data_IF_371677356016
#
_entry.id   IF_371677356016
#
_cell.length_a   1.000
_cell.length_b   1.000
_cell.length_c   1.000
_cell.angle_alpha   90.00
_cell.angle_beta   90.00
_cell.angle_gamma   90.00
#
_symmetry.space_group_name_H-M   'P 1'
#
loop_
_entity.id
_entity.type
_entity.pdbx_description
1 polymer ?
#
# COMPACT_ATOMS: atom_id res chain seq x y z
N UNK A 1 11.76 -14.21 -0.30
CA UNK A 1 10.66 -13.59 0.61
C UNK A 1 10.62 -12.43 1.18
N UNK A 2 12.12 -11.66 1.23
CA UNK A 2 11.62 -10.06 1.45
C UNK A 2 11.24 -9.39 0.80
N UNK A 3 11.71 -9.66 -0.25
CA UNK A 3 10.50 -8.66 -1.82
C UNK A 3 9.32 -8.92 -1.90
N UNK A 4 9.03 -9.68 -1.40
CA UNK A 4 7.09 -10.18 -0.97
C UNK A 4 7.12 -9.59 -0.14
N UNK A 5 7.60 -9.53 0.72
CA UNK A 5 7.25 -8.29 2.23
C UNK A 5 7.39 -7.15 1.48
N UNK A 6 8.40 -6.80 1.31
CA UNK A 6 8.26 -5.28 0.61
C UNK A 6 7.19 -5.00 -0.49
N UNK A 7 7.08 -5.71 -1.32
CA UNK A 7 5.81 -5.61 -2.09
C UNK A 7 4.09 -5.54 -1.46
N UNK A 8 4.23 -6.22 -1.02
CA UNK A 8 3.01 -6.39 0.45
C UNK A 8 3.30 -5.01 1.28
N UNK A 9 3.82 -4.68 1.56
CA UNK A 9 3.71 -3.44 2.56
C UNK A 9 3.37 -1.85 1.35
N UNK A 10 3.69 -1.62 0.44
CA UNK A 10 4.15 -0.69 -0.80
C UNK A 10 2.67 -0.96 -1.58
N UNK A 11 1.86 -1.92 -1.45
CA UNK A 11 0.82 -2.30 -2.16
C UNK A 11 -0.32 -2.47 -1.21
N UNK A 12 -0.49 -2.69 -0.27
CA UNK A 12 -1.46 -3.38 1.05
C UNK A 12 -2.34 -3.97 0.69
N UNK A 13 -1.84 -4.91 -0.54
CA UNK A 13 -3.06 -6.11 -0.78
C UNK A 13 -2.98 -7.14 0.09
N UNK A 14 -4.30 -7.80 0.30
CA UNK A 14 -4.78 -9.00 0.74
C UNK A 14 -3.73 -10.31 0.82
N UNK A 15 -3.20 -10.99 1.63
CA UNK A 15 -2.32 -12.51 0.84
C UNK A 15 -3.07 -12.84 -0.09
N UNK A 16 -4.04 -13.67 -0.32
CA UNK A 16 -4.83 -14.04 -1.20
C UNK A 16 -4.80 -13.42 -2.62
N UNK A 17 -4.81 -12.10 -2.67
CA UNK A 17 -4.55 -11.09 -3.43
C UNK A 17 -3.32 -11.15 -4.35
N UNK A 18 -2.50 -11.39 -3.59
CA UNK A 18 -0.89 -11.26 -3.85
C UNK A 18 -0.58 -12.27 -4.67
N UNK A 19 -1.45 -13.43 -3.75
CA UNK A 19 -0.80 -14.93 -4.25
C UNK A 19 -1.26 -15.04 -5.72
N UNK A 20 -2.68 -14.68 -5.71
CA UNK A 20 -3.39 -14.55 -7.49
C UNK A 20 -3.03 -13.69 -7.87
N UNK A 21 -2.28 -12.44 -7.98
CA UNK A 21 -1.89 -11.82 -8.84
C UNK A 21 -1.74 -12.33 -10.15
N UNK A 22 -1.70 -11.75 -11.27
CA UNK A 22 -1.35 -12.14 -12.85
C UNK A 22 -1.61 -10.89 -13.00
N UNK A 23 -0.75 -11.31 -14.67
CA UNK A 23 -0.31 -9.85 -15.40
C UNK A 23 -1.45 -9.50 -16.17
N UNK A 24 -2.96 -10.05 -15.66
CA UNK A 24 -3.87 -9.21 -16.99
C UNK A 24 -4.27 -8.43 -15.26
N UNK A 25 -3.97 -8.32 -14.43
CA UNK A 25 -4.39 -7.81 -13.18
C UNK A 25 -3.61 -6.08 -13.51
N UNK A 26 -2.54 -6.10 -14.36
CA UNK A 26 -1.18 -4.95 -14.48
C UNK A 26 -1.73 -4.36 -15.45
N UNK A 27 -2.49 -3.08 -15.33
CA UNK A 27 -2.96 -2.10 -16.29
C UNK A 27 -2.09 -0.77 -16.73
N UNK A 28 -1.98 -0.29 -17.78
CA UNK A 28 -1.85 0.94 -17.47
C UNK A 28 -2.86 2.15 -18.00
N UNK A 29 -2.99 2.96 -17.39
CA UNK A 29 -3.89 3.80 -17.35
C UNK A 29 -3.65 5.17 -18.22
N UNK A 30 -4.15 6.13 -18.08
CA UNK A 30 -4.19 7.69 -18.38
C UNK A 30 -3.18 8.44 -18.32
N UNK A 31 -2.21 8.51 -16.84
CA UNK A 31 -1.27 8.89 -16.39
C UNK A 31 0.27 8.13 -16.84
N UNK A 32 0.22 7.42 -17.56
CA UNK A 32 1.15 6.34 -18.16
C UNK A 32 1.68 5.44 -17.05
N UNK A 33 1.19 5.18 -16.08
CA UNK A 33 1.72 4.52 -14.50
C UNK A 33 0.97 3.02 -14.98
N UNK A 34 1.41 2.22 -14.34
CA UNK A 34 0.84 0.66 -14.35
C UNK A 34 0.23 0.65 -12.89
N UNK A 35 -1.00 0.02 -13.00
CA UNK A 35 -1.47 -0.09 -11.77
C UNK A 35 -2.05 -1.77 -11.47
N UNK A 36 -2.41 -1.71 -10.41
CA UNK A 36 -3.17 -3.13 -10.16
C UNK A 36 -4.22 -2.78 -10.11
N UNK A 37 -4.95 -3.83 -11.15
CA UNK A 37 -6.65 -3.50 -10.55
C UNK A 37 -7.23 -4.91 -10.88
N UNK A 38 -8.04 -5.33 -9.36
CA UNK A 38 -8.59 -6.09 -8.72
C UNK A 38 -9.95 -6.33 -8.34
N UNK A 39 -10.25 -7.50 -8.46
CA UNK A 39 -11.69 -7.62 -7.30
C UNK A 39 -11.08 -8.09 -6.53
N UNK A 40 -11.38 -7.62 -5.27
CA UNK A 40 -10.68 -8.40 -3.80
C UNK A 40 -11.79 -9.45 -3.72
N UNK A 41 -10.92 -10.90 -3.12
CA UNK A 41 -11.59 -12.01 -3.06
C UNK A 41 -12.47 -12.01 -2.12
N UNK A 42 -12.44 -11.29 -0.95
CA UNK A 42 -12.78 -11.30 0.34
C UNK A 42 -14.15 -10.83 0.29
N UNK A 43 -14.33 -9.25 -0.44
CA UNK A 43 -15.32 -8.35 -0.30
C UNK A 43 -15.90 -8.22 -2.13
N UNK A 44 -15.49 -8.81 -2.95
CA UNK A 44 -15.88 -8.69 -3.82
C UNK A 44 -15.65 -6.84 -4.52
N UNK A 45 -15.09 -6.17 -3.52
CA UNK A 45 -15.03 -4.60 -3.61
C UNK A 45 -13.46 -4.63 -4.92
N UNK A 46 -13.76 -3.73 -6.12
CA UNK A 46 -12.81 -3.17 -6.71
C UNK A 46 -11.44 -2.66 -5.94
N UNK A 47 -10.22 -2.79 -5.84
CA UNK A 47 -9.09 -2.20 -5.63
C UNK A 47 -8.42 -1.63 -6.75
N UNK A 48 -7.98 -0.53 -6.88
CA UNK A 48 -7.05 -0.02 -7.82
C UNK A 48 -5.77 0.54 -6.99
N UNK A 49 -4.62 0.15 -7.31
CA UNK A 49 -3.37 0.21 -6.41
C UNK A 49 -2.42 1.08 -7.48
N UNK A 50 -2.12 2.03 -7.41
CA UNK A 50 -1.08 3.30 -8.49
C UNK A 50 0.54 1.94 -7.33
N UNK A 51 1.40 1.31 -8.79
CA UNK A 51 2.42 0.77 -8.91
C UNK A 51 3.54 1.98 -8.32
N UNK A 52 3.83 2.26 -7.24
CA UNK A 52 5.15 2.90 -7.32
C UNK A 52 6.38 2.04 -7.75
N UNK A 53 7.43 3.18 -7.97
CA UNK A 53 8.77 2.31 -8.60
C UNK A 53 9.05 0.91 -7.82
N UNK A 54 9.27 1.17 -6.60
CA UNK A 54 9.90 -0.31 -6.00
C UNK A 54 8.96 -1.42 -5.99
N UNK A 55 7.87 -1.33 -5.80
CA UNK A 55 6.68 -2.06 -6.24
C UNK A 55 6.63 -2.63 -7.90
N UNK A 56 6.45 -1.83 -8.66
CA UNK A 56 6.60 -2.29 -9.95
C UNK A 56 8.79 -2.56 -10.44
N UNK A 57 9.61 -2.70 -9.77
CA UNK A 57 10.87 -3.76 -9.81
C UNK A 57 10.91 -4.69 -9.65
N UNK A 58 9.67 -5.26 -8.24
CA UNK A 58 9.72 -6.13 -7.68
C UNK A 58 9.13 -7.39 -9.05
N UNK A 59 7.99 -6.48 -9.44
CA UNK A 59 6.98 -7.29 -10.48
C UNK A 59 8.00 -7.88 -11.32
N UNK A 60 8.80 -6.65 -12.06
CA UNK A 60 9.66 -7.26 -12.96
C UNK A 60 10.73 -8.35 -13.08
N UNK A 61 10.81 -8.35 -11.26
CA UNK A 61 11.76 -8.78 -11.17
C UNK A 61 11.30 -10.68 -11.00
N UNK A 62 10.13 -10.50 -10.83
CA UNK A 62 9.20 -11.96 -10.74
C UNK A 62 8.34 -12.59 -12.11
N UNK A 63 8.02 -11.59 -13.07
CA UNK A 63 7.99 -11.78 -14.22
C UNK A 63 8.02 -12.64 -14.76
N UNK A 64 7.12 -13.84 -15.46
CA UNK A 64 7.42 -14.82 -16.08
C UNK A 64 8.11 -16.32 -15.57
N UNK A 65 8.06 -16.09 -14.17
CA UNK A 65 8.82 -17.20 -13.17
C UNK A 65 7.96 -17.96 -12.90
N UNK A 66 6.43 -17.62 -13.03
CA UNK A 66 5.22 -18.74 -12.92
C UNK A 66 4.88 -19.07 -14.44
N UNK A 67 4.84 -20.79 -14.09
CA UNK A 67 4.48 -21.50 -15.47
C UNK A 67 3.04 -21.46 -15.08
N UNK A 68 2.07 -20.45 -14.19
CA UNK A 68 0.86 -20.79 -14.14
C UNK A 68 -0.09 -19.42 -14.34
N UNK A 69 0.70 -18.34 -15.26
CA UNK A 69 0.03 -17.22 -15.22
C UNK A 69 0.65 -16.17 -13.75
N UNK A 70 0.83 -16.81 -13.08
CA UNK A 70 1.22 -15.98 -11.70
C UNK A 70 2.15 -15.23 -11.74
N UNK A 71 1.87 -13.56 -11.14
CA UNK A 71 3.15 -13.14 -10.90
C UNK A 71 4.13 -13.98 -10.10
N UNK A 72 3.99 -13.96 -8.67
CA UNK A 72 4.28 -14.53 -7.68
C UNK A 72 4.39 -16.14 -7.36
N UNK A 73 5.57 -16.92 -7.30
CA UNK A 73 6.08 -17.61 -6.56
C UNK A 73 5.64 -18.09 -5.31
N UNK A 74 4.29 -17.78 -4.75
CA UNK A 74 4.08 -17.27 -3.34
C UNK A 74 3.86 -18.39 -2.77
N UNK A 75 4.72 -19.26 -1.64
CA UNK A 75 4.74 -20.21 -0.94
C UNK A 75 2.88 -20.66 -0.18
N UNK A 76 3.14 -21.53 0.38
CA UNK A 76 2.18 -21.63 1.26
C UNK A 76 1.95 -20.67 2.58
N UNK A 77 0.80 -20.28 2.94
CA UNK A 77 0.68 -19.10 4.36
C UNK A 77 1.65 -19.24 5.14
N UNK A 78 1.69 -20.49 5.85
CA UNK A 78 2.29 -20.77 7.22
C UNK A 78 4.26 -20.76 6.56
N UNK A 79 4.34 -20.79 5.42
CA UNK A 79 6.00 -21.39 5.28
C UNK A 79 6.44 -19.74 5.13
N UNK A 80 5.04 -18.65 4.26
CA UNK A 80 5.12 -17.28 4.34
C UNK A 80 5.37 -16.09 5.84
N UNK A 81 4.36 -16.74 6.33
CA UNK A 81 4.34 -16.43 7.85
C UNK A 81 5.56 -16.38 8.75
N UNK A 82 6.19 -17.66 9.14
CA UNK A 82 7.37 -18.18 9.10
C UNK A 82 8.64 -17.37 8.68
N UNK A 83 8.73 -17.08 7.63
CA UNK A 83 9.42 -16.14 6.83
C UNK A 83 9.35 -15.01 6.86
N UNK A 84 8.54 -14.06 7.23
CA UNK A 84 7.99 -12.82 8.18
C UNK A 84 8.47 -13.27 9.27
N UNK A 85 8.05 -13.87 9.93
CA UNK A 85 9.14 -13.46 11.36
C UNK A 85 10.11 -13.87 11.81
N UNK A 86 10.90 -14.47 10.55
CA UNK A 86 12.35 -14.66 10.92
C UNK A 86 13.15 -13.56 10.41
N UNK A 87 12.33 -12.74 9.36
CA UNK A 87 13.02 -11.31 9.06
C UNK A 87 13.18 -10.48 10.19
N UNK A 88 11.29 -10.22 10.86
CA UNK A 88 11.11 -9.80 12.09
C UNK A 88 12.06 -9.73 13.15
N UNK A 89 12.59 -11.20 13.64
CA UNK A 89 13.19 -11.17 14.72
C UNK A 89 14.69 -10.78 14.00
N UNK A 90 15.59 -11.04 12.81
CA UNK A 90 16.74 -10.54 12.58
C UNK A 90 16.61 -9.05 12.94
N UNK A 91 15.85 -8.62 12.50
CA UNK A 91 15.63 -6.78 12.72
C UNK A 91 14.77 -6.44 14.07
N UNK A 92 15.53 -7.13 15.39
CA UNK A 92 14.89 -7.19 16.53
C UNK A 92 13.62 -6.93 17.10
N UNK A 93 12.49 -7.45 16.38
CA UNK A 93 11.28 -7.01 16.31
C UNK A 93 10.63 -8.33 17.34
N UNK A 94 10.45 -8.57 18.27
CA UNK A 94 9.65 -9.00 19.70
C UNK A 94 8.60 -9.60 19.08
N UNK A 95 7.50 -8.90 18.64
CA UNK A 95 6.08 -8.37 18.56
C UNK A 95 5.48 -9.53 17.60
N UNK A 96 4.36 -10.28 18.25
CA UNK A 96 3.92 -11.13 17.19
C UNK A 96 3.68 -10.73 16.05
N UNK A 97 3.95 -10.96 14.58
CA UNK A 97 3.98 -10.66 13.24
C UNK A 97 2.76 -11.55 12.40
N UNK A 98 1.91 -11.02 12.19
CA UNK A 98 1.57 -11.78 11.26
C UNK A 98 0.99 -10.84 9.72
N UNK A 99 0.56 -11.77 8.86
CA UNK A 99 0.42 -10.80 7.58
C UNK A 99 -0.55 -9.48 7.36
N UNK A 100 -1.79 -9.92 8.24
CA UNK A 100 -2.80 -8.71 8.76
C UNK A 100 -2.12 -7.52 9.09
N UNK A 101 -1.42 -7.92 10.11
CA UNK A 101 -0.23 -6.47 10.52
C UNK A 101 0.33 -5.97 9.17
N UNK A 102 0.92 -6.67 8.73
CA UNK A 102 1.47 -5.95 7.62
C UNK A 102 1.13 -4.50 6.78
N UNK A 103 0.09 -5.34 6.37
CA UNK A 103 -1.64 -4.67 6.02
C UNK A 103 -1.90 -3.29 6.45
N UNK A 104 -2.17 -3.32 7.83
CA UNK A 104 -1.99 -2.39 8.80
C UNK A 104 -0.73 -1.50 8.85
N UNK A 105 0.58 -1.99 8.38
CA UNK A 105 1.69 -1.15 8.42
C UNK A 105 1.66 -0.41 7.14
N UNK A 106 1.21 -0.95 6.47
CA UNK A 106 1.05 -0.10 4.76
C UNK A 106 -0.01 0.85 4.69
N UNK A 107 -1.18 0.60 5.50
CA UNK A 107 -2.34 1.86 5.76
C UNK A 107 -1.59 3.24 6.48
N UNK A 108 -1.05 2.39 7.73
CA UNK A 108 -0.82 3.94 8.79
C UNK A 108 0.33 4.23 7.89
N UNK A 109 1.76 4.37 7.82
CA UNK A 109 2.94 3.91 8.22
C UNK A 109 3.32 4.79 6.65
N UNK A 110 3.15 3.44 5.38
CA UNK A 110 3.16 3.95 3.92
C UNK A 110 2.43 4.93 3.02
N UNK A 111 0.87 4.98 3.49
CA UNK A 111 -0.06 5.76 3.12
C UNK A 111 -0.43 6.90 3.96
N UNK A 112 -1.29 6.55 5.22
CA UNK A 112 -1.81 7.41 6.00
C UNK A 112 -0.63 8.81 6.58
N UNK A 113 0.50 7.83 6.77
CA UNK A 113 1.64 8.89 7.68
C UNK A 113 2.15 10.01 6.35
N UNK A 114 2.39 9.57 5.14
CA UNK A 114 2.65 10.45 3.81
C UNK A 114 1.64 11.14 3.30
N UNK A 115 0.32 10.86 3.77
CA UNK A 115 -0.33 12.49 3.56
C UNK A 115 -1.75 11.86 2.64
N UNK A 116 -1.64 10.26 2.15
CA UNK A 116 -2.72 9.83 1.37
C UNK A 116 -3.79 10.03 2.04
N UNK A 117 -5.46 10.51 1.54
CA UNK A 117 -6.84 10.94 2.33
C UNK A 117 -6.75 9.18 2.56
N UNK A 118 -7.50 9.36 3.65
CA UNK A 118 -8.06 8.01 4.40
C UNK A 118 -8.97 7.30 3.14
N UNK A 119 -9.61 8.37 2.30
CA UNK A 119 -10.83 7.42 1.53
C UNK A 119 -9.82 6.93 0.24
N UNK A 120 -8.66 7.41 0.14
CA UNK A 120 -8.17 7.26 -0.99
C UNK A 120 -7.25 5.48 -0.50
N UNK A 121 -7.03 5.60 0.58
CA UNK A 121 -6.47 4.83 1.68
C UNK A 121 -7.16 3.48 1.57
N UNK A 122 -8.94 4.00 1.79
CA UNK A 122 -9.93 2.34 2.18
C UNK A 122 -10.10 2.16 0.81
N UNK A 123 -10.13 3.08 -0.50
CA UNK A 123 -10.33 2.28 -2.08
C UNK A 123 -9.26 1.40 -2.37
N UNK A 124 -8.15 1.97 -2.21
CA UNK A 124 -6.99 1.09 -2.19
C UNK A 124 -7.24 0.15 -1.71
N UNK A 125 -7.34 -0.30 -0.64
CA UNK A 125 -7.35 -1.69 0.07
C UNK A 125 -8.74 -2.26 0.19
N UNK A 126 -10.08 -1.46 -0.92
CA UNK A 126 -10.92 -2.24 -1.21
C UNK A 126 -11.70 -2.83 0.02
N UNK A 127 -12.17 -1.77 1.19
CA UNK A 127 -13.11 -1.78 1.89
C UNK A 127 -14.50 -1.65 1.91
N UNK A 128 -15.09 -2.17 2.08
CA UNK A 128 -16.76 -1.80 1.97
C UNK A 128 -17.28 -0.29 2.28
N UNK A 129 -16.49 -0.01 3.74
CA UNK A 129 -16.73 0.97 4.57
C UNK A 129 -15.57 1.28 5.22
N UNK A 130 -15.48 2.81 5.11
CA UNK A 130 -14.21 4.00 5.63
C UNK A 130 -14.07 3.05 6.87
N UNK A 131 -15.10 2.94 7.86
CA UNK A 131 -15.20 2.80 9.03
C UNK A 131 -14.12 1.69 9.42
N UNK A 132 -13.56 0.96 8.19
CA UNK A 132 -12.86 -0.17 8.41
C UNK A 132 -11.31 0.14 8.20
N UNK A 133 -11.45 1.28 7.81
CA UNK A 133 -9.79 2.37 7.56
C UNK A 133 -9.52 3.25 8.66
N UNK A 134 -10.75 3.25 9.37
CA UNK A 134 -10.77 4.54 10.54
C UNK A 134 -9.87 4.29 11.42
N UNK A 135 -9.92 2.64 11.54
CA UNK A 135 -9.43 2.18 12.97
C UNK A 135 -8.06 2.79 12.65
N UNK A 136 -7.17 2.59 11.68
CA UNK A 136 -5.64 2.95 11.26
C UNK A 136 -5.47 4.68 11.55
N UNK A 137 -6.37 5.62 11.12
CA UNK A 137 -6.68 6.71 11.04
C UNK A 137 -6.43 7.64 12.53
N UNK A 138 -5.37 7.17 13.68
CA UNK A 138 -5.15 7.78 15.23
C UNK A 138 -4.39 8.95 14.26
N UNK A 139 -5.13 10.33 14.29
CA UNK A 139 -4.78 11.57 13.88
C UNK A 139 -3.68 12.12 15.38
N UNK A 140 -2.21 11.95 15.50
CA UNK A 140 -1.81 12.28 15.95
C UNK A 140 -1.57 13.97 15.68
N UNK A 141 -1.15 14.87 17.13
CA UNK A 141 -0.69 15.80 16.98
C UNK A 141 0.08 16.10 16.18
N UNK A 142 1.57 15.71 16.00
CA UNK A 142 2.59 15.63 14.71
C UNK A 142 1.49 15.54 13.59
N UNK A 143 0.55 14.55 13.30
CA UNK A 143 0.10 14.92 11.86
C UNK A 143 -0.53 15.93 11.63
N UNK A 144 -1.71 16.47 12.50
CA UNK A 144 -2.05 17.72 12.60
C UNK A 144 -1.36 18.88 12.35
N UNK A 145 -0.08 19.15 12.82
CA UNK A 145 0.59 20.18 12.38
C UNK A 145 1.21 20.26 11.10
N UNK A 146 2.13 19.01 10.67
CA UNK A 146 2.16 18.57 9.95
C UNK A 146 1.28 19.04 8.29
N UNK A 147 0.29 18.80 8.52
CA UNK A 147 -1.23 18.86 7.86
C UNK A 147 -0.95 20.61 7.38
N UNK A 148 -1.18 21.21 8.64
CA UNK A 148 -1.65 22.54 8.55
C UNK A 148 0.03 23.40 8.02
N UNK A 149 1.10 22.87 8.39
CA UNK A 149 2.34 23.41 7.43
C UNK A 149 2.05 23.36 6.30
N UNK A 150 1.89 21.72 5.66
CA UNK A 150 1.78 22.16 3.59
C UNK A 150 0.36 22.98 3.19
N UNK A 151 -0.26 23.20 4.30
CA UNK A 151 -1.62 23.76 4.09
C UNK A 151 -1.23 25.13 3.63
N UNK A 152 -0.34 25.74 5.02
CA UNK A 152 -0.03 27.24 4.93
C UNK A 152 1.08 27.13 4.11
N UNK A 153 1.82 26.74 3.57
CA UNK A 153 2.77 26.74 2.08
C UNK A 153 2.47 26.85 1.07
N UNK A 154 1.03 26.25 0.98
CA UNK A 154 0.18 26.45 -0.63
C UNK A 154 -0.35 27.37 -0.54
N UNK A 155 -0.76 28.12 0.15
CA UNK A 155 -1.39 29.30 0.30
C UNK A 155 -0.59 30.31 0.43
N UNK A 156 0.87 30.26 1.18
CA UNK A 156 1.69 31.31 1.05
C UNK A 156 2.38 31.55 -0.67
N UNK A 157 2.37 30.25 -1.05
CA UNK A 157 2.37 30.40 -2.57
C UNK A 157 1.49 31.36 -3.60
N UNK A 158 -0.12 30.68 -3.13
CA UNK A 158 -1.17 31.45 -3.82
C UNK A 158 -0.65 33.25 -3.66
N UNK A 159 -0.67 33.61 -2.41
CA UNK A 159 -0.65 34.78 -2.21
C UNK A 159 0.37 35.33 -3.17
N UNK A 160 2.08 34.88 -3.32
CA UNK A 160 2.74 35.04 -4.02
C UNK A 160 2.70 35.40 -5.77
N UNK A 161 1.68 34.51 -6.19
CA UNK A 161 0.89 34.47 -7.27
C UNK A 161 -0.26 35.53 -7.65
N UNK A 162 -0.79 35.53 -6.80
CA UNK A 162 -2.43 36.98 -6.77
C UNK A 162 -1.76 38.31 -6.63
N UNK A 163 -0.18 38.55 -6.11
CA UNK A 163 0.29 39.93 -5.77
C UNK A 163 -0.58 40.55 -4.72
N UNK A 164 -1.15 40.11 -4.21
CA UNK A 164 -2.05 40.10 -2.89
C UNK A 164 -1.31 40.52 -1.33
N UNK A 165 -0.36 41.14 -1.07
CA UNK A 165 0.31 41.52 -0.33
C UNK A 165 -0.92 42.24 1.07
N UNK A 166 -1.11 41.54 2.10
CA UNK A 166 -2.44 41.73 2.90
C UNK A 166 -1.73 42.80 4.12
#
# INVERSE_FOLDING_TARGET
MVALIVFYLYTGLSFADMRNLTEDNIRTYFDEHEWININRQKTGVVSNIRLLDIAKRIIDKYRGLCGDGRIFPVPHYMTCLYGIRAVAKRCGITKHITWHQSRHTAATTVFLSNGVPIETVSSMLGHKSIKTTQIYAKITKEKLNQDMENLAARLNTIEEFAGCTI
#
